data_IF_820475672416
#
_entry.id   IF_820475672416
#
_cell.length_a   1.000
_cell.length_b   1.000
_cell.length_c   1.000
_cell.angle_alpha   90.00
_cell.angle_beta   90.00
_cell.angle_gamma   90.00
#
_symmetry.space_group_name_H-M   'P 1'
#
loop_
_entity.id
_entity.type
_entity.pdbx_description
1 polymer ?
#
# COMPACT_ATOMS: atom_id res chain seq x y z
N UNK A 1 13.67 20.53 -16.55
CA UNK A 1 15.19 19.38 -17.15
C UNK A 1 14.30 19.22 -18.12
N UNK A 2 15.21 19.51 -19.25
CA UNK A 2 15.02 19.29 -20.71
C UNK A 2 15.86 17.99 -21.42
N UNK A 3 15.20 16.52 -21.27
CA UNK A 3 16.02 15.66 -21.49
C UNK A 3 15.34 15.24 -23.33
N UNK A 4 16.67 15.11 -23.85
CA UNK A 4 16.56 15.51 -26.11
C UNK A 4 16.34 14.44 -26.27
N UNK A 5 17.10 13.17 -25.97
CA UNK A 5 16.77 11.48 -25.62
C UNK A 5 16.19 10.87 -25.61
N UNK A 6 14.95 10.76 -25.38
CA UNK A 6 14.17 9.78 -24.28
C UNK A 6 14.25 8.57 -25.34
N UNK A 7 14.42 7.52 -25.01
CA UNK A 7 13.90 6.24 -25.70
C UNK A 7 12.85 5.56 -24.75
N UNK A 8 11.78 4.77 -25.44
CA UNK A 8 10.95 3.96 -24.60
C UNK A 8 11.07 2.29 -25.29
N UNK A 9 11.37 1.86 -24.18
CA UNK A 9 11.36 0.41 -25.19
C UNK A 9 9.88 -0.55 -25.00
N UNK A 10 9.66 -0.52 -26.08
CA UNK A 10 7.93 -1.21 -26.56
C UNK A 10 7.78 -2.52 -26.62
N UNK A 11 7.71 -2.89 -25.11
CA UNK A 11 7.57 -4.70 -24.99
C UNK A 11 7.88 -4.81 -23.30
N UNK A 12 8.26 -3.58 -23.24
CA UNK A 12 8.58 -3.40 -21.44
C UNK A 12 9.62 -4.44 -20.98
N UNK A 13 9.57 -4.27 -19.79
CA UNK A 13 10.31 -5.22 -19.10
C UNK A 13 9.92 -6.93 -18.82
N UNK A 14 8.83 -7.28 -19.72
CA UNK A 14 8.33 -8.81 -20.24
C UNK A 14 9.01 -9.32 -21.22
N UNK A 15 8.80 -7.90 -22.36
CA UNK A 15 9.77 -8.40 -23.57
C UNK A 15 10.97 -8.76 -23.51
N UNK A 16 11.62 -7.77 -22.76
CA UNK A 16 13.75 -7.49 -22.19
C UNK A 16 13.78 -9.09 -22.08
N UNK A 17 12.88 -9.64 -20.76
CA UNK A 17 13.16 -10.84 -20.11
C UNK A 17 12.98 -12.11 -21.01
N UNK A 18 11.65 -12.33 -22.19
CA UNK A 18 10.94 -12.76 -22.62
C UNK A 18 12.72 -12.99 -24.06
N UNK A 19 13.54 -12.02 -24.16
CA UNK A 19 14.32 -11.89 -25.22
C UNK A 19 16.12 -12.06 -24.72
N UNK A 20 16.00 -12.87 -23.01
CA UNK A 20 17.06 -13.33 -22.41
C UNK A 20 17.95 -12.03 -22.00
N UNK A 21 17.50 -10.76 -22.36
CA UNK A 21 18.52 -9.63 -21.88
C UNK A 21 18.63 -9.97 -20.37
N UNK A 22 19.69 -9.20 -19.96
CA UNK A 22 20.52 -9.10 -18.37
C UNK A 22 19.63 -8.55 -17.65
N UNK A 23 19.04 -8.90 -16.56
CA UNK A 23 18.68 -8.13 -15.59
C UNK A 23 19.44 -7.84 -14.41
N UNK A 24 19.65 -6.74 -13.85
CA UNK A 24 20.12 -6.61 -12.69
C UNK A 24 19.26 -5.60 -11.37
N UNK A 25 18.81 -6.61 -10.63
CA UNK A 25 18.29 -5.90 -9.18
C UNK A 25 19.35 -6.11 -7.92
N UNK A 26 19.26 -4.28 -7.90
CA UNK A 26 20.29 -3.56 -6.46
C UNK A 26 19.77 -4.40 -5.41
N UNK A 27 18.78 -4.55 -4.81
CA UNK A 27 17.73 -5.39 -3.96
C UNK A 27 16.35 -6.00 -4.27
N UNK A 28 17.06 -7.25 -4.64
CA UNK A 28 15.98 -8.71 -4.64
C UNK A 28 15.18 -8.61 -3.84
N UNK A 29 13.26 -8.37 -3.89
CA UNK A 29 13.15 -8.68 -2.75
C UNK A 29 12.66 -10.36 -2.97
N UNK A 30 12.41 -10.78 -1.42
CA UNK A 30 11.91 -12.33 -1.15
C UNK A 30 10.69 -12.41 -2.22
N UNK A 31 11.03 -14.20 -2.56
CA UNK A 31 9.47 -14.47 -3.13
C UNK A 31 8.73 -14.65 -2.12
N UNK A 32 7.35 -13.85 -1.64
CA UNK A 32 6.48 -14.00 -0.79
C UNK A 32 4.83 -14.00 -0.95
N UNK A 33 3.98 -14.75 -0.80
CA UNK A 33 3.07 -14.77 -1.52
C UNK A 33 2.07 -13.94 -0.23
N UNK A 34 1.63 -12.80 -0.29
CA UNK A 34 0.54 -11.59 0.78
C UNK A 34 -0.61 -11.96 0.76
N UNK A 35 -1.27 -12.01 1.88
CA UNK A 35 -2.62 -11.93 1.62
C UNK A 35 -3.28 -11.06 1.45
N UNK A 36 -4.38 -10.76 0.37
CA UNK A 36 -5.16 -9.82 -0.01
C UNK A 36 -6.73 -9.74 0.96
N UNK A 37 -7.10 -8.97 1.56
CA UNK A 37 -8.59 -8.91 1.72
C UNK A 37 -9.31 -8.23 1.03
N UNK A 38 -10.67 -8.40 1.21
CA UNK A 38 -11.43 -8.04 0.15
C UNK A 38 -12.13 -6.74 0.93
N UNK A 39 -12.31 -6.06 -0.14
CA UNK A 39 -13.37 -4.17 0.45
C UNK A 39 -14.19 -4.49 2.20
N UNK A 40 -15.15 -5.81 1.24
CA UNK A 40 -16.11 -6.72 2.56
C UNK A 40 -15.24 -6.70 3.75
N UNK A 41 -14.22 -7.50 3.83
CA UNK A 41 -13.36 -8.15 4.79
C UNK A 41 -12.73 -6.76 5.54
N UNK A 42 -12.61 -6.28 4.79
CA UNK A 42 -11.67 -5.14 5.32
C UNK A 42 -12.79 -3.92 6.08
N UNK A 43 -13.35 -3.59 5.57
CA UNK A 43 -14.68 -3.21 6.17
C UNK A 43 -14.95 -3.86 7.61
N UNK A 44 -15.19 -5.13 7.29
CA UNK A 44 -15.79 -5.18 8.75
C UNK A 44 -14.78 -5.85 9.66
N UNK A 45 -13.55 -5.90 9.30
CA UNK A 45 -12.89 -5.68 10.43
C UNK A 45 -12.19 -3.72 10.92
N UNK A 46 -12.32 -2.77 9.84
CA UNK A 46 -12.25 -1.56 10.71
C UNK A 46 -13.30 -1.21 11.42
N UNK A 47 -14.75 -2.11 10.90
CA UNK A 47 -15.99 -1.43 11.86
C UNK A 47 -15.77 -2.59 13.24
N UNK A 48 -14.93 -3.42 13.25
CA UNK A 48 -14.76 -4.29 14.78
C UNK A 48 -13.95 -3.24 15.47
N UNK A 49 -12.67 -2.77 14.59
CA UNK A 49 -11.64 -1.92 15.31
C UNK A 49 -12.45 -0.26 16.18
N UNK A 50 -12.66 -0.03 14.96
CA UNK A 50 -13.42 1.29 15.50
C UNK A 50 -14.38 1.42 17.00
N UNK A 51 -15.28 -0.04 16.89
CA UNK A 51 -16.02 -0.34 18.25
C UNK A 51 -15.12 0.23 19.75
N UNK A 52 -13.95 -0.22 19.03
CA UNK A 52 -12.87 -0.38 20.25
C UNK A 52 -11.71 1.07 19.99
N UNK A 53 -12.34 2.39 19.43
CA UNK A 53 -11.44 3.45 19.27
C UNK A 53 -10.06 2.65 17.97
N UNK A 54 -10.08 1.78 17.95
CA UNK A 54 -9.05 0.97 17.18
C UNK A 54 -7.49 0.91 18.18
N UNK A 55 -7.95 0.22 19.37
CA UNK A 55 -7.27 -0.33 20.57
C UNK A 55 -7.67 -1.32 20.76
N UNK A 56 -6.80 -2.40 20.80
CA UNK A 56 -6.62 -3.29 21.55
C UNK A 56 -6.71 -3.17 23.54
N UNK A 57 -6.58 -4.35 24.19
CA UNK A 57 -6.93 -4.37 25.70
C UNK A 57 -5.20 -3.76 26.26
N UNK A 58 -4.17 -3.64 25.59
CA UNK A 58 -2.60 -3.13 26.02
C UNK A 58 -2.56 -1.78 24.93
N UNK A 59 -3.70 -1.18 24.69
CA UNK A 59 -3.68 0.45 24.17
C UNK A 59 -3.02 0.10 23.09
N UNK A 60 -2.78 -0.49 22.10
CA UNK A 60 -2.07 -0.79 20.58
C UNK A 60 -3.21 -0.79 19.87
N UNK A 61 -2.97 -0.24 18.16
CA UNK A 61 -3.40 0.32 17.24
C UNK A 61 -4.31 -1.08 16.94
N UNK A 62 -5.29 -2.08 16.70
CA UNK A 62 -5.85 -2.71 16.34
C UNK A 62 -5.78 -3.34 14.66
N UNK A 63 -5.92 -2.43 14.13
CA UNK A 63 -5.41 -1.81 12.15
C UNK A 63 -4.42 -0.55 11.79
N UNK A 64 -3.91 -0.74 11.38
CA UNK A 64 -3.12 0.53 10.88
C UNK A 64 -3.03 0.23 8.73
N UNK A 65 -3.75 1.53 8.61
CA UNK A 65 -3.27 1.62 7.51
C UNK A 65 -2.40 2.52 6.98
N UNK A 66 -1.60 1.91 5.86
CA UNK A 66 -0.50 2.67 4.67
C UNK A 66 -1.14 2.73 3.52
N UNK A 67 -1.03 4.34 3.49
CA UNK A 67 -1.97 4.62 2.44
C UNK A 67 -0.60 5.52 1.38
N UNK A 68 0.04 4.76 0.36
CA UNK A 68 1.18 4.87 -0.55
C UNK A 68 0.68 5.23 -1.69
N UNK A 69 -0.51 5.60 -1.80
CA UNK A 69 -1.06 6.74 -3.24
C UNK A 69 -0.44 8.47 -2.99
N UNK A 70 -0.33 9.05 -3.91
CA UNK A 70 0.28 10.36 -3.98
C UNK A 70 -0.46 10.96 -4.75
N UNK A 71 -0.96 12.20 -4.24
CA UNK A 71 -1.96 13.19 -5.45
C UNK A 71 -1.07 13.96 -6.02
N UNK A 72 0.10 14.37 -5.97
CA UNK A 72 0.93 15.24 -6.57
C UNK A 72 1.27 14.38 -8.14
N UNK A 73 1.10 12.63 -7.74
CA UNK A 73 1.42 11.72 -9.18
C UNK A 73 0.17 12.22 -9.95
N UNK A 74 -0.62 11.82 -9.30
CA UNK A 74 -1.93 11.84 -9.99
C UNK A 74 -2.46 13.14 -10.58
N UNK A 75 -2.04 14.25 -10.22
CA UNK A 75 -2.37 15.52 -10.80
C UNK A 75 -4.05 15.75 -10.50
N UNK A 76 -4.25 15.79 -9.38
CA UNK A 76 -5.87 16.10 -9.69
C UNK A 76 -5.59 17.10 -8.60
N UNK A 77 -6.57 18.40 -9.25
CA UNK A 77 -6.74 19.57 -8.51
C UNK A 77 -7.67 18.77 -6.81
N UNK A 78 -8.14 17.87 -6.73
CA UNK A 78 -8.91 17.56 -5.50
C UNK A 78 -8.29 15.87 -4.61
N UNK A 79 -7.99 16.90 -2.71
CA UNK A 79 -8.13 15.42 -2.35
C UNK A 79 -8.31 14.19 -2.46
N UNK A 80 -7.08 13.44 -2.43
CA UNK A 80 -7.60 12.10 -2.49
C UNK A 80 -8.63 11.16 -1.35
N UNK A 81 -9.57 11.12 -1.54
CA UNK A 81 -10.16 10.37 -0.72
C UNK A 81 -9.70 8.86 0.08
N UNK A 82 -9.36 9.25 1.47
CA UNK A 82 -9.14 8.23 2.03
C UNK A 82 -10.08 7.04 2.64
N UNK A 83 -9.78 5.64 3.36
CA UNK A 83 -10.55 5.12 4.07
C UNK A 83 -11.09 5.82 5.29
N UNK A 84 -12.41 6.11 5.28
CA UNK A 84 -12.90 6.45 7.18
C UNK A 84 -12.74 5.55 7.89
N UNK A 85 -12.25 5.47 8.68
CA UNK A 85 -11.77 5.06 10.09
C UNK A 85 -11.35 5.37 11.23
N UNK A 86 -11.39 5.05 12.50
CA UNK A 86 -10.68 6.02 13.64
C UNK A 86 -9.08 5.26 13.75
N UNK A 87 -9.22 4.51 12.90
CA UNK A 87 -7.58 3.29 12.65
C UNK A 87 -6.72 4.64 12.65
N UNK A 88 -5.17 4.57 12.73
CA UNK A 88 -4.27 4.86 12.52
C UNK A 88 -4.08 4.97 10.82
N UNK A 89 -3.55 6.21 10.00
CA UNK A 89 -3.14 5.75 8.72
C UNK A 89 -1.41 6.52 8.61
N UNK A 90 -1.10 5.98 8.08
CA UNK A 90 0.25 6.44 7.42
C UNK A 90 0.44 6.67 6.25
N UNK A 91 0.60 8.00 6.03
CA UNK A 91 0.55 8.44 4.33
C UNK A 91 2.13 8.27 3.72
N UNK A 92 2.51 7.60 2.84
CA UNK A 92 4.17 7.75 2.18
C UNK A 92 4.03 7.24 0.90
N UNK A 93 5.25 7.25 0.24
CA UNK A 93 5.44 6.78 -0.78
C UNK A 93 5.87 5.47 -1.10
N UNK A 94 5.29 4.63 -2.18
CA UNK A 94 6.14 3.24 -1.67
C UNK A 94 7.37 2.64 -1.68
N UNK A 95 8.29 3.86 -2.29
CA UNK A 95 9.89 3.85 -2.49
C UNK A 95 10.38 4.53 -1.03
N UNK A 96 9.73 5.47 -0.51
CA UNK A 96 10.04 5.59 1.31
C UNK A 96 9.83 4.46 2.12
N UNK A 97 9.63 3.66 2.01
CA UNK A 97 9.63 1.93 2.36
C UNK A 97 10.81 1.79 2.76
N UNK A 98 12.00 1.98 1.69
CA UNK A 98 13.03 1.99 2.08
C UNK A 98 13.92 2.18 3.23
N UNK A 99 13.51 3.73 3.35
CA UNK A 99 14.08 4.77 4.50
C UNK A 99 13.31 3.89 5.77
N UNK A 100 14.08 3.61 6.81
CA UNK A 100 14.18 2.97 8.16
C UNK A 100 13.39 4.13 8.81
N UNK A 101 13.39 5.53 8.47
CA UNK A 101 12.76 6.38 9.46
C UNK A 101 11.40 6.03 8.64
N UNK A 102 10.72 5.87 7.62
CA UNK A 102 9.00 5.85 7.38
C UNK A 102 9.08 4.23 7.95
N UNK A 103 10.04 3.30 7.50
CA UNK A 103 9.42 1.61 7.84
C UNK A 103 8.96 1.53 9.20
N UNK A 104 10.10 2.31 10.21
CA UNK A 104 9.51 1.95 11.57
C UNK A 104 8.47 2.71 12.25
N UNK A 105 7.81 3.73 11.41
CA UNK A 105 6.37 4.03 11.81
C UNK A 105 5.67 2.85 11.41
N UNK A 106 5.45 2.00 11.01
CA UNK A 106 4.20 1.15 10.65
C UNK A 106 4.71 -0.06 11.38
N UNK A 107 3.66 -0.19 12.32
CA UNK A 107 4.03 -1.61 13.76
C UNK A 107 3.98 -2.60 13.13
N UNK A 108 4.88 -3.63 14.18
CA UNK A 108 4.98 -4.78 13.77
C UNK A 108 4.04 -5.90 14.56
N UNK A 109 3.08 -5.17 14.96
CA UNK A 109 1.95 -5.98 16.17
C UNK A 109 0.59 -5.10 15.47
N UNK A 110 -0.61 -5.98 15.17
CA UNK A 110 -2.00 -5.69 15.12
C UNK A 110 -2.01 -5.96 13.19
N UNK A 111 -2.93 -5.72 12.88
CA UNK A 111 -3.25 -5.77 11.18
C UNK A 111 -2.48 -4.79 10.30
N UNK A 112 -1.68 -4.84 9.59
CA UNK A 112 -0.72 -3.31 8.76
C UNK A 112 -1.92 -3.97 7.60
N UNK A 113 -2.52 -3.24 6.86
CA UNK A 113 -3.21 -2.88 5.95
C UNK A 113 -2.56 -2.33 4.86
N UNK A 114 -2.26 -2.60 3.47
CA UNK A 114 -1.37 -1.82 2.65
C UNK A 114 -2.69 -1.36 1.30
N UNK A 115 -2.76 0.31 1.24
CA UNK A 115 -3.18 1.31 0.38
C UNK A 115 -2.88 2.06 -1.02
N UNK A 116 -3.27 1.11 -1.87
CA UNK A 116 -2.89 1.62 -3.11
C UNK A 116 -3.94 2.23 -4.13
N UNK A 117 -4.17 2.74 -5.27
CA UNK A 117 -5.45 2.75 -6.23
C UNK A 117 -5.82 1.81 -6.96
N UNK A 118 -5.44 0.31 -7.01
CA UNK A 118 -5.89 -0.68 -7.55
C UNK A 118 -5.31 -2.09 -7.03
N UNK A 119 -4.78 -2.05 -5.80
CA UNK A 119 -4.60 -3.20 -5.24
C UNK A 119 -2.90 -4.04 -5.46
N UNK A 120 -2.39 -3.24 -6.72
CA UNK A 120 -1.35 -4.27 -7.72
C UNK A 120 -0.08 -4.12 -7.20
N UNK A 121 0.38 -2.84 -6.57
CA UNK A 121 1.49 -2.00 -6.04
C UNK A 121 1.35 -3.06 -4.67
N UNK A 122 0.03 -3.56 -3.80
CA UNK A 122 0.13 -3.98 -2.85
C UNK A 122 1.38 -4.84 -2.37
N UNK A 123 1.14 -5.96 -3.52
CA UNK A 123 2.14 -7.24 -3.95
C UNK A 123 3.39 -6.90 -3.53
N UNK A 124 4.10 -5.35 -4.21
CA UNK A 124 5.57 -5.67 -3.80
C UNK A 124 5.63 -5.25 -2.67
N UNK A 125 5.27 -4.11 -1.97
CA UNK A 125 4.53 -3.61 -0.89
C UNK A 125 4.91 -4.77 0.38
N UNK A 126 4.23 -5.49 0.26
CA UNK A 126 4.41 -6.80 1.41
C UNK A 126 5.51 -7.35 1.13
N UNK A 127 6.12 -7.65 -0.07
CA UNK A 127 7.32 -8.46 -0.07
C UNK A 127 8.64 -7.58 0.19
N UNK A 128 8.30 -6.38 0.19
CA UNK A 128 9.10 -5.39 0.88
C UNK A 128 9.19 -5.25 2.10
N UNK A 129 8.58 -5.16 2.68
CA UNK A 129 8.31 -5.05 4.43
C UNK A 129 8.23 -6.73 5.21
N UNK A 130 8.35 -7.99 4.18
CA UNK A 130 8.33 -9.44 4.63
C UNK A 130 9.81 -9.04 4.97
N UNK A 131 11.16 -8.63 4.15
CA UNK A 131 12.13 -8.55 4.08
C UNK A 131 12.50 -8.04 4.93
N UNK A 132 12.14 -6.86 5.58
CA UNK A 132 12.55 -6.33 6.84
C UNK A 132 11.40 -7.01 8.35
N UNK A 133 10.85 -8.45 8.35
CA UNK A 133 10.47 -9.17 9.29
C UNK A 133 8.97 -8.37 9.39
N UNK A 134 8.37 -8.21 8.67
CA UNK A 134 6.98 -7.71 8.90
C UNK A 134 6.14 -8.79 8.78
N UNK A 135 4.82 -9.22 9.55
CA UNK A 135 4.52 -10.95 8.71
C UNK A 135 2.89 -10.64 9.38
N UNK A 136 2.96 -9.13 9.53
CA UNK A 136 0.88 -8.82 9.49
C UNK A 136 0.16 -7.95 8.70
N UNK A 137 1.43 -7.88 7.46
CA UNK A 137 0.62 -7.11 6.43
C UNK A 137 -0.29 -7.99 5.40
N UNK A 138 -0.97 -7.08 5.20
CA UNK A 138 -2.29 -6.97 4.15
C UNK A 138 -2.35 -6.68 2.97
N UNK A 139 -2.76 -6.94 1.51
CA UNK A 139 -2.73 -5.71 1.14
C UNK A 139 -4.73 -5.88 0.73
N UNK A 140 -5.10 -4.32 0.37
CA UNK A 140 -6.47 -4.14 -0.07
C UNK A 140 -6.62 -4.64 -1.54
N UNK A 141 -7.44 -5.79 -1.86
CA UNK A 141 -8.12 -6.45 -3.41
C UNK A 141 -8.91 -4.80 -3.53
N UNK A 142 -8.40 -4.79 -5.03
CA UNK A 142 -8.91 -3.63 -5.94
C UNK A 142 -8.40 -2.91 -5.40
N UNK A 143 -8.07 -2.39 -4.57
CA UNK A 143 -7.57 -1.26 -3.56
C UNK A 143 -8.32 -0.57 -3.28
N UNK A 144 -8.46 1.19 -3.49
CA UNK A 144 -9.30 1.99 -3.19
C UNK A 144 -10.26 2.22 -4.30
N UNK A 145 -10.24 2.21 -5.47
CA UNK A 145 -10.78 1.98 -6.88
C UNK A 145 -12.09 1.05 -6.46
N UNK A 146 -12.14 0.17 -5.92
CA UNK A 146 -12.72 -1.06 -5.37
C UNK A 146 -13.79 -0.60 -4.45
N UNK A 147 -12.92 -0.09 -2.99
CA UNK A 147 -13.26 0.69 -2.17
C UNK A 147 -14.74 1.54 -2.53
N UNK A 148 -14.43 2.57 -3.12
CA UNK A 148 -15.26 3.41 -3.95
C UNK A 148 -15.97 3.06 -4.79
N UNK A 149 -16.31 1.75 -5.62
CA UNK A 149 -16.98 1.42 -6.46
C UNK A 149 -18.10 0.88 -5.55
N UNK A 150 -18.10 0.63 -4.57
CA UNK A 150 -19.11 -0.62 -3.47
C UNK A 150 -19.57 0.97 -2.56
N UNK A 151 -19.17 2.00 -2.73
CA UNK A 151 -20.16 3.12 -2.16
C UNK A 151 -19.42 2.77 -0.46
N UNK A 152 -18.20 2.44 -0.41
CA UNK A 152 -18.00 1.94 1.20
C UNK A 152 -17.64 3.50 1.97
N UNK A 153 -17.41 4.06 3.15
CA UNK A 153 -17.31 4.91 3.82
C UNK A 153 -15.84 5.66 3.46
N UNK A 154 -15.55 7.08 3.45
CA UNK A 154 -14.40 7.22 2.90
C UNK A 154 -14.53 9.15 4.01
N UNK A 155 -13.55 9.85 3.70
CA UNK A 155 -13.11 10.78 4.08
C UNK A 155 -12.21 11.62 3.30
N UNK A 156 -12.07 13.13 3.22
CA UNK A 156 -11.22 13.82 2.80
C UNK A 156 -10.31 14.46 3.78
N UNK A 157 -9.00 14.86 3.47
CA UNK A 157 -8.16 15.39 4.46
C UNK A 157 -8.52 17.03 4.32
N UNK A 158 -8.53 17.70 5.65
CA UNK A 158 -8.25 18.82 5.06
C UNK A 158 -7.57 19.57 4.88
#
# INVERSE_FOLDING_TARGET
>A
MGFTNIKIYNGGLKDWKKSGYKIDAIDPLPRYEGRFLTADELLTKLNDADRHNCADENNKAMATLVDYRNENFLKTEKPLPSIKTGCPTIKCFLDDLKDPAVRNKIPKKGLVVLVCETGNRDAVAMRYLHKYGYNNVVGLRTGMRGWIKLDYPVEFSK
#
